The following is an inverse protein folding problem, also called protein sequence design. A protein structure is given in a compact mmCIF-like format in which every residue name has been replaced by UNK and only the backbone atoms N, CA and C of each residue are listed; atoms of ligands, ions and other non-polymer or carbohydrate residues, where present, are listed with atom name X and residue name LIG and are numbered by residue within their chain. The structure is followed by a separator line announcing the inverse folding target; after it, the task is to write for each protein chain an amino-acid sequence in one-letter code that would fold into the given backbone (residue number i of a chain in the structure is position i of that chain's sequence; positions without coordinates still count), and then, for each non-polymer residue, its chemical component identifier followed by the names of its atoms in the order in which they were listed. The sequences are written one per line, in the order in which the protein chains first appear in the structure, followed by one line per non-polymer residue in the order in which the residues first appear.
data_IF_058525713372
#
_entry.id   IF_058525713372
#
_cell.length_a   1.000
_cell.length_b   1.000
_cell.length_c   1.000
_cell.angle_alpha   90.00
_cell.angle_beta   90.00
_cell.angle_gamma   90.00
#
_symmetry.space_group_name_H-M   'P 1'
#
loop_
_entity.id
_entity.type
_entity.pdbx_description
1 polymer ?
#
# COMPACT_ATOMS: atom_id res chain seq x y z
N UNK A 1 15.23 18.00 36.82
CA UNK A 1 14.16 17.00 36.25
C UNK A 1 14.14 17.13 34.88
N UNK A 2 14.63 16.27 33.90
CA UNK A 2 14.74 16.46 32.35
C UNK A 2 12.74 16.03 32.14
N UNK A 3 12.45 16.30 31.97
CA UNK A 3 11.08 16.30 31.13
C UNK A 3 11.41 16.05 29.24
N UNK A 4 11.51 15.08 28.87
CA UNK A 4 11.66 14.27 27.61
C UNK A 4 10.52 14.63 27.10
N UNK A 5 10.29 15.42 26.00
CA UNK A 5 8.85 15.22 25.57
C UNK A 5 8.65 14.24 24.48
N UNK A 6 7.24 14.14 24.35
CA UNK A 6 6.49 13.28 23.71
C UNK A 6 7.49 12.38 22.19
N UNK A 7 8.03 10.85 22.53
CA UNK A 7 7.96 9.82 21.43
C UNK A 7 6.83 9.62 20.39
N UNK A 8 5.32 9.95 21.38
CA UNK A 8 4.36 9.17 21.12
C UNK A 8 3.56 9.32 19.86
N UNK A 9 3.53 10.35 18.42
CA UNK A 9 2.94 9.97 17.90
C UNK A 9 4.04 9.31 16.98
N UNK A 10 5.04 9.15 16.82
CA UNK A 10 5.70 8.34 15.91
C UNK A 10 5.75 6.59 15.96
N UNK A 11 5.56 6.77 17.53
CA UNK A 11 5.02 5.33 17.37
C UNK A 11 3.83 4.52 17.52
N UNK A 12 2.98 5.57 17.44
CA UNK A 12 1.20 5.29 17.28
C UNK A 12 1.22 5.02 15.83
N UNK A 13 1.77 5.85 14.72
CA UNK A 13 1.40 5.53 14.09
C UNK A 13 2.26 4.55 13.19
N UNK A 14 3.50 3.94 13.34
CA UNK A 14 4.62 2.68 12.77
C UNK A 14 3.60 1.20 13.29
N UNK A 15 2.98 2.04 14.81
CA UNK A 15 2.21 0.89 15.47
C UNK A 15 0.64 0.43 14.41
N UNK A 16 -0.23 1.78 14.35
CA UNK A 16 -0.81 1.66 13.28
C UNK A 16 -1.04 0.45 11.78
N UNK A 17 0.38 1.01 11.35
CA UNK A 17 0.87 0.48 9.68
C UNK A 17 1.01 -1.66 10.21
N UNK A 18 1.40 -1.32 11.06
CA UNK A 18 1.84 -2.76 11.71
C UNK A 18 0.73 -3.47 11.87
N UNK A 19 -0.44 -3.01 12.60
CA UNK A 19 -1.69 -3.87 12.55
C UNK A 19 -2.49 -3.85 11.52
N UNK A 20 -2.32 -2.72 10.50
CA UNK A 20 -3.57 -3.02 9.54
C UNK A 20 -2.51 -3.87 8.49
N UNK A 21 -1.17 -3.88 8.72
CA UNK A 21 -0.01 -4.87 7.88
C UNK A 21 -0.50 -6.55 7.99
N UNK A 22 -0.74 -6.28 9.48
CA UNK A 22 -1.07 -7.82 10.06
C UNK A 22 -2.32 -8.16 9.77
N UNK A 23 -3.69 -7.49 9.37
CA UNK A 23 -4.75 -7.80 8.53
C UNK A 23 -5.00 -8.13 7.49
N UNK A 24 -4.72 -6.88 6.69
CA UNK A 24 -4.08 -7.16 5.57
C UNK A 24 -3.53 -8.68 5.21
N UNK A 25 -2.62 -9.53 5.51
CA UNK A 25 -2.11 -9.79 5.30
C UNK A 25 -2.56 -11.41 5.80
N UNK A 26 -3.41 -10.90 6.36
CA UNK A 26 -4.41 -12.45 6.90
C UNK A 26 -5.64 -12.53 6.13
N UNK A 27 -6.03 -11.45 5.04
CA UNK A 27 -7.39 -11.37 4.06
C UNK A 27 -7.05 -12.62 3.05
N UNK A 28 -8.17 -13.24 3.36
CA UNK A 28 -8.15 -14.43 2.38
C UNK A 28 -7.35 -14.51 0.98
N UNK A 29 -7.37 -13.73 0.47
CA UNK A 29 -6.84 -12.80 -0.94
C UNK A 29 -5.21 -13.10 -1.03
N UNK A 30 -4.89 -11.95 0.25
CA UNK A 30 -3.72 -11.92 0.62
C UNK A 30 -2.61 -13.06 0.74
N UNK A 31 -3.60 -14.11 1.88
CA UNK A 31 -2.88 -15.90 1.87
C UNK A 31 -3.57 -16.50 0.27
N UNK A 32 -4.15 -16.45 -0.47
CA UNK A 32 -4.09 -16.91 -1.74
C UNK A 32 -2.96 -16.58 -2.81
N UNK A 33 -2.88 -15.56 -2.70
CA UNK A 33 -1.20 -14.80 -3.62
C UNK A 33 -0.26 -15.06 -2.79
N UNK A 34 0.07 -15.60 -1.80
CA UNK A 34 1.09 -15.36 -0.70
C UNK A 34 1.90 -13.90 -0.93
N UNK A 35 0.81 -12.91 -0.32
CA UNK A 35 1.08 -11.47 -0.13
C UNK A 35 1.53 -11.42 1.08
N UNK A 36 2.30 -10.75 1.66
CA UNK A 36 2.92 -9.93 3.28
C UNK A 36 2.92 -9.09 2.91
N UNK A 37 2.27 -7.97 4.09
CA UNK A 37 2.55 -6.78 3.99
C UNK A 37 3.57 -6.08 5.82
N UNK A 38 4.07 -5.60 4.89
CA UNK A 38 4.89 -4.75 6.63
C UNK A 38 4.86 -3.00 6.71
N UNK A 39 5.25 -2.72 7.87
CA UNK A 39 5.44 -1.60 8.36
C UNK A 39 7.09 -1.79 7.88
N UNK A 40 6.92 -0.11 7.27
CA UNK A 40 8.69 0.01 6.39
C UNK A 40 8.84 1.69 6.90
N UNK A 41 8.51 1.97 7.97
CA UNK A 41 8.67 2.82 8.89
C UNK A 41 7.66 3.96 9.08
N UNK A 42 7.14 5.09 9.75
CA UNK A 42 6.10 5.42 10.42
C UNK A 42 4.94 6.06 9.46
N UNK A 43 5.40 6.22 8.05
CA UNK A 43 4.43 6.63 6.79
C UNK A 43 4.42 5.92 5.63
N UNK A 44 5.15 4.53 5.80
CA UNK A 44 5.35 3.36 4.86
C UNK A 44 4.80 1.95 5.08
N UNK A 45 5.00 1.62 3.73
CA UNK A 45 4.24 0.16 4.08
C UNK A 45 4.67 -0.69 2.88
N UNK A 46 5.56 -1.91 2.92
CA UNK A 46 6.17 -2.76 1.89
C UNK A 46 5.12 -3.82 1.86
N UNK A 47 4.41 -4.69 0.43
CA UNK A 47 4.14 -5.74 0.23
C UNK A 47 4.65 -6.75 -0.47
N UNK A 48 5.03 -7.91 -0.35
CA UNK A 48 6.03 -8.48 -1.15
C UNK A 48 5.13 -10.02 -1.21
N UNK A 49 5.27 -10.43 -2.40
CA UNK A 49 5.03 -11.85 -2.74
C UNK A 49 6.01 -12.58 -1.67
N UNK A 50 5.58 -13.31 -0.78
CA UNK A 50 6.36 -14.27 -0.11
C UNK A 50 6.46 -15.81 -0.42
N UNK A 51 6.04 -16.51 -1.73
CA UNK A 51 6.25 -17.51 -2.51
C UNK A 51 5.29 -17.56 -3.75
N UNK A 52 6.44 -17.13 -4.80
CA UNK A 52 5.77 -17.64 -6.30
C UNK A 52 5.10 -18.58 -6.53
N UNK A 53 3.82 -18.39 -7.03
CA UNK A 53 2.76 -19.05 -7.63
C UNK A 53 2.83 -19.29 -9.50
N UNK A 54 2.82 -20.39 -9.85
CA UNK A 54 2.39 -20.13 -11.38
C UNK A 54 1.61 -19.23 -11.62
N UNK A 55 0.17 -19.03 -11.46
CA UNK A 55 -0.54 -17.98 -11.17
C UNK A 55 -0.45 -16.45 -11.08
N UNK A 56 0.86 -16.54 -10.75
CA UNK A 56 1.32 -15.10 -10.13
C UNK A 56 1.99 -14.21 -11.72
N UNK A 57 2.05 -15.42 -12.68
CA UNK A 57 2.83 -15.13 -13.96
C UNK A 57 2.10 -14.74 -15.11
N UNK A 58 1.99 -13.58 -15.59
CA UNK A 58 1.60 -13.39 -17.17
C UNK A 58 2.18 -12.71 -17.98
N UNK A 59 1.86 -12.65 -19.14
CA UNK A 59 2.18 -11.65 -20.35
C UNK A 59 2.98 -12.96 -21.03
N UNK A 60 4.02 -12.27 -22.23
CA UNK A 60 4.95 -13.15 -23.16
C UNK A 60 5.38 -14.17 -21.97
N UNK A 61 5.03 -15.84 -22.84
CA UNK A 61 5.29 -17.08 -22.35
C UNK A 61 5.13 -17.06 -21.23
N UNK A 62 4.65 -16.60 -19.81
CA UNK A 62 4.53 -16.55 -18.73
C UNK A 62 5.82 -16.22 -18.04
N UNK A 63 6.64 -15.13 -18.59
CA UNK A 63 8.25 -14.71 -17.92
C UNK A 63 7.88 -13.45 -16.88
N UNK A 64 6.90 -13.21 -16.69
CA UNK A 64 6.59 -11.89 -16.04
C UNK A 64 5.32 -12.00 -14.95
N UNK A 65 5.59 -10.86 -14.16
CA UNK A 65 4.41 -10.66 -13.35
C UNK A 65 2.95 -10.30 -13.74
N UNK A 66 2.41 -10.60 -13.44
CA UNK A 66 0.61 -10.64 -13.95
C UNK A 66 0.63 -9.08 -13.47
N UNK A 67 0.17 -7.97 -14.46
CA UNK A 67 -0.92 -6.31 -13.53
C UNK A 67 -1.61 -6.87 -11.72
N UNK A 68 -2.31 -7.68 -12.37
CA UNK A 68 -3.40 -7.88 -11.53
C UNK A 68 -2.86 -7.96 -10.09
N UNK A 69 -1.71 -8.97 -10.13
CA UNK A 69 -0.95 -9.15 -8.56
C UNK A 69 -0.60 -8.12 -8.25
N UNK A 70 0.53 -7.37 -9.45
CA UNK A 70 0.72 -5.84 -8.96
C UNK A 70 0.07 -5.27 -8.26
N UNK A 71 -1.32 -4.63 -9.13
CA UNK A 71 -2.25 -4.01 -8.49
C UNK A 71 -2.69 -4.54 -7.07
N UNK A 72 -2.48 -5.82 -6.84
CA UNK A 72 -2.86 -6.31 -5.70
C UNK A 72 -1.74 -6.07 -4.54
N UNK A 73 -0.92 -5.90 -5.00
CA UNK A 73 0.50 -5.67 -3.99
C UNK A 73 0.28 -4.51 -3.58
N UNK A 74 0.43 -3.46 -4.59
CA UNK A 74 0.01 -1.56 -4.57
C UNK A 74 -1.14 -1.59 -3.39
N UNK A 75 -2.26 -1.57 -4.01
CA UNK A 75 -3.39 -1.88 -3.14
C UNK A 75 -3.50 -2.09 -1.51
N UNK A 76 -2.39 -2.94 -1.22
CA UNK A 76 -1.96 -3.20 0.36
C UNK A 76 -1.27 -2.42 0.77
N UNK A 77 0.09 -2.47 0.29
CA UNK A 77 1.04 -1.79 0.78
C UNK A 77 0.13 -0.05 1.41
N UNK A 78 -0.78 0.57 0.22
CA UNK A 78 -0.95 1.66 0.35
C UNK A 78 -2.19 1.49 1.72
N UNK A 79 -3.04 0.84 1.33
CA UNK A 79 -3.88 0.88 2.45
C UNK A 79 -3.21 0.33 3.84
N UNK A 80 -2.10 -0.27 3.97
CA UNK A 80 -1.53 -0.47 5.29
C UNK A 80 -0.89 0.88 5.31
N UNK A 81 0.11 1.84 4.33
CA UNK A 81 0.59 2.78 5.02
C UNK A 81 -0.30 3.89 5.49
N UNK A 82 -1.59 4.09 4.89
CA UNK A 82 -2.54 4.98 4.84
C UNK A 82 -3.34 4.85 6.80
N UNK A 83 -3.29 3.86 7.12
CA UNK A 83 -3.42 3.14 8.71
C UNK A 83 -2.54 4.52 9.60
N UNK A 84 -1.16 5.26 9.25
CA UNK A 84 -0.95 5.56 9.96
C UNK A 84 -1.14 6.93 9.99
N UNK A 85 -2.30 7.01 9.43
CA UNK A 85 -3.97 8.57 9.12
C UNK A 85 -4.85 8.32 9.65
N UNK A 86 -5.24 7.11 9.22
CA UNK A 86 -6.97 6.65 9.63
C UNK A 86 -6.92 5.75 10.67
N UNK A 87 -5.71 5.28 11.43
CA UNK A 87 -5.68 4.66 12.63
C UNK A 87 -6.25 2.86 12.33
N UNK A 88 -7.44 2.80 12.99
CA UNK A 88 -8.00 1.52 13.12
C UNK A 88 -9.38 1.51 12.14
N UNK A 89 -9.43 2.55 11.28
CA UNK A 89 -10.80 2.96 10.58
C UNK A 89 -10.63 1.64 9.42
N UNK A 90 -11.49 0.43 9.41
CA UNK A 90 -11.40 -0.12 7.62
C UNK A 90 -11.26 1.25 6.56
N UNK A 91 -10.47 0.64 5.62
CA UNK A 91 -10.05 1.44 4.41
C UNK A 91 -10.44 0.86 2.99
N UNK A 92 -10.76 1.76 2.07
CA UNK A 92 -10.58 1.33 0.73
C UNK A 92 -9.74 2.15 -0.26
N UNK A 93 -9.08 1.71 -1.28
CA UNK A 93 -8.21 2.13 -2.82
C UNK A 93 -9.31 2.59 -3.65
N UNK A 94 -9.50 4.21 -3.31
CA UNK A 94 -10.83 4.52 -4.70
C UNK A 94 -10.30 4.60 -5.60
N UNK A 95 -8.71 5.00 -5.60
CA UNK A 95 -8.10 5.43 -7.45
C UNK A 95 -6.74 4.75 -7.17
N UNK A 96 -6.03 4.77 -8.22
CA UNK A 96 -5.04 4.24 -8.65
C UNK A 96 -4.70 4.38 -9.94
N UNK A 97 -3.59 5.47 -10.32
CA UNK A 97 -3.12 6.12 -11.09
C UNK A 97 -2.04 5.30 -11.19
N UNK A 98 -1.82 4.16 -12.42
CA UNK A 98 0.12 3.81 -12.51
C UNK A 98 0.48 4.40 -14.27
N UNK A 99 2.12 4.27 -13.59
CA UNK A 99 3.26 4.17 -15.14
C UNK A 99 3.61 3.23 -14.63
N UNK A 100 3.52 2.59 -15.91
CA UNK A 100 4.67 1.28 -16.48
C UNK A 100 5.90 1.66 -16.80
N UNK A 101 6.96 1.55 -16.18
CA UNK A 101 8.14 1.97 -16.95
C UNK A 101 8.61 1.02 -17.38
N UNK A 102 8.51 -0.72 -17.30
CA UNK A 102 9.11 -1.83 -17.90
C UNK A 102 8.33 -2.89 -17.15
N UNK A 103 8.63 -3.95 -17.83
CA UNK A 103 8.04 -4.93 -17.37
C UNK A 103 8.65 -5.55 -15.79
N UNK A 104 7.59 -6.62 -15.11
CA UNK A 104 8.52 -7.06 -13.68
C UNK A 104 8.67 -8.51 -13.78
N UNK A 105 10.29 -8.99 -13.14
CA UNK A 105 10.55 -9.94 -13.22
C UNK A 105 10.04 -10.56 -11.75
N UNK A 106 9.49 -12.06 -11.76
CA UNK A 106 9.18 -13.08 -11.22
C UNK A 106 10.25 -13.23 -9.89
N UNK A 107 11.28 -12.17 -9.22
CA UNK A 107 12.00 -12.36 -8.32
C UNK A 107 11.97 -11.18 -8.05
N UNK A 108 12.11 -11.31 -6.47
CA UNK A 108 12.46 -9.99 -5.22
C UNK A 108 11.01 -8.82 -5.76
N UNK A 109 10.02 -8.98 -5.48
CA UNK A 109 8.88 -8.29 -6.17
C UNK A 109 8.61 -7.81 -4.74
N UNK A 110 8.66 -6.07 -4.93
CA UNK A 110 8.40 -5.65 -3.42
C UNK A 110 7.66 -4.65 -4.06
N UNK A 111 6.12 -4.18 -3.63
CA UNK A 111 5.25 -2.79 -3.59
C UNK A 111 5.88 -2.07 -2.76
N UNK A 112 6.64 -0.76 -2.37
CA UNK A 112 7.00 -0.05 -1.14
C UNK A 112 5.18 1.45 -1.70
N UNK A 113 4.93 1.25 -0.43
CA UNK A 113 3.96 2.49 -0.68
C UNK A 113 4.19 3.91 0.48
N UNK A 114 4.12 5.15 0.21
CA UNK A 114 3.77 5.83 1.28
C UNK A 114 3.31 7.40 1.10
N UNK A 115 3.29 7.83 2.02
CA UNK A 115 2.23 8.69 2.66
C UNK A 115 3.08 10.14 1.86
N UNK A 116 1.83 10.55 0.39
CA UNK A 116 2.50 12.04 0.11
C UNK A 116 1.52 13.33 0.80
N UNK A 117 0.32 13.21 1.82
CA UNK A 117 -0.39 14.04 2.23
C UNK A 117 -2.09 13.18 2.42
N UNK A 118 -3.32 14.15 2.67
CA UNK A 118 -4.19 14.25 3.47
C UNK A 118 -5.39 14.76 2.15
N UNK A 119 -6.21 14.87 2.06
CA UNK A 119 -7.40 14.99 1.47
C UNK A 119 -8.70 15.40 2.15
N UNK A 120 -8.59 16.09 3.33
CA UNK A 120 -9.85 16.33 4.27
C UNK A 120 -9.60 15.20 4.92
N UNK A 121 -10.88 14.96 6.18
CA UNK A 121 -10.86 13.81 6.74
C UNK A 121 -10.92 12.72 6.49
N UNK A 122 -9.92 11.59 6.67
CA UNK A 122 -10.60 10.20 6.50
C UNK A 122 -9.83 9.95 5.21
N UNK A 123 -9.45 10.85 3.94
CA UNK A 123 -8.77 10.18 2.81
C UNK A 123 -7.48 10.67 2.98
N UNK A 124 -6.74 9.78 1.90
CA UNK A 124 -5.04 9.78 2.34
C UNK A 124 -4.47 9.29 0.86
N UNK A 125 -3.71 10.63 0.62
CA UNK A 125 -3.04 10.57 -1.16
C UNK A 125 -1.59 9.78 -0.60
N UNK A 126 -1.15 8.82 -1.47
CA UNK A 126 0.05 7.89 -0.98
C UNK A 126 0.64 7.91 -2.87
N UNK A 127 2.20 7.96 -2.96
CA UNK A 127 2.70 7.12 -4.11
C UNK A 127 2.84 5.91 -3.31
N UNK A 128 3.18 5.20 -4.66
CA UNK A 128 3.33 3.97 -4.32
C UNK A 128 4.31 2.94 -5.67
N UNK A 129 5.38 2.71 -5.11
CA UNK A 129 6.28 1.78 -6.39
C UNK A 129 6.44 -0.22 -6.22
N UNK A 130 6.17 -0.39 -7.35
CA UNK A 130 7.17 -1.91 -7.45
C UNK A 130 8.44 -1.71 -8.07
N UNK A 131 8.98 -2.59 -7.73
CA UNK A 131 10.75 -3.25 -7.86
C UNK A 131 10.76 -4.73 -8.14
N UNK A 132 11.38 -5.00 -8.51
CA UNK A 132 11.95 -6.02 -8.68
C UNK A 132 13.77 -6.66 -8.67
N UNK A 133 14.35 -7.78 -8.43
CA UNK A 133 15.35 -8.05 -8.44
C UNK A 133 16.79 -7.09 -9.20
N UNK A 134 16.54 -6.48 -10.51
CA UNK A 134 17.41 -5.61 -11.05
C UNK A 134 17.21 -4.13 -10.28
N UNK A 135 16.64 -4.12 -9.24
CA UNK A 135 16.75 -2.90 -8.35
C UNK A 135 15.62 -1.70 -9.67
N UNK A 136 15.53 -0.57 -9.03
CA UNK A 136 14.86 0.93 -9.07
C UNK A 136 13.48 -0.01 -9.39
N UNK A 137 12.63 1.20 -9.82
CA UNK A 137 10.81 0.93 -10.05
C UNK A 137 10.75 0.29 -11.35
N UNK A 138 9.78 -0.28 -11.66
CA UNK A 138 9.18 -0.88 -12.97
C UNK A 138 7.67 -0.44 -12.76
N UNK A 139 7.08 0.00 -11.87
CA UNK A 139 6.21 0.68 -11.76
C UNK A 139 6.05 2.11 -10.72
N UNK A 140 5.36 3.12 -11.33
CA UNK A 140 5.28 3.96 -10.21
C UNK A 140 3.79 4.42 -9.91
N UNK A 141 2.95 4.72 -9.22
CA UNK A 141 1.88 5.10 -9.17
C UNK A 141 1.09 5.98 -8.35
N UNK A 142 0.12 6.92 -8.28
CA UNK A 142 -0.46 7.48 -7.04
C UNK A 142 -1.79 7.06 -6.85
N UNK A 143 -2.09 6.99 -5.11
CA UNK A 143 -3.42 6.34 -4.69
C UNK A 143 -3.65 7.22 -3.84
N UNK A 144 -5.11 7.02 -4.22
CA UNK A 144 -6.61 7.92 -3.11
C UNK A 144 -6.68 6.33 -2.09
N UNK A 145 -6.49 6.46 -0.52
CA UNK A 145 -7.25 5.45 0.02
C UNK A 145 -8.18 6.63 1.08
N UNK A 146 -9.58 5.83 1.10
CA UNK A 146 -10.53 6.54 2.24
C UNK A 146 -11.18 5.73 3.19
N UNK A 147 -11.13 6.09 4.43
CA UNK A 147 -11.84 5.35 5.33
C UNK A 147 -13.52 4.75 4.76
N UNK A 148 -13.86 3.51 5.06
CA UNK A 148 -15.25 2.91 5.00
C UNK A 148 -16.40 3.53 5.29
N UNK A 149 -17.04 4.11 5.63
CA UNK A 149 -17.95 4.32 6.58
C UNK A 149 -17.96 6.23 6.69
N UNK A 150 -17.55 6.89 5.91
CA UNK A 150 -17.57 8.35 5.58
C UNK A 150 -18.70 8.36 5.03
N UNK A 151 -19.23 9.78 4.72
CA UNK A 151 -20.92 9.94 4.42
C UNK A 151 -19.89 10.43 3.36
N UNK A 152 -20.00 10.30 1.88
CA UNK A 152 -19.50 11.46 0.75
C UNK A 152 -19.37 12.76 0.98
N UNK A 153 -17.84 13.30 1.12
CA UNK A 153 -17.84 14.34 1.50
C UNK A 153 -18.84 15.31 0.08
N UNK A 154 -19.38 15.83 0.66
CA UNK A 154 -20.52 17.03 -0.20
C UNK A 154 -19.68 17.47 -1.04
N UNK A 155 -19.46 17.51 -2.08
CA UNK A 155 -18.38 17.95 -3.39
C UNK A 155 -19.23 19.15 -4.05
N UNK A 156 -19.56 20.51 -3.11
CA UNK A 156 -20.87 21.57 -3.42
C UNK A 156 -19.86 22.12 -4.94
N UNK A 157 -19.85 22.12 -5.84
CA UNK A 157 -19.60 22.87 -6.84
C UNK A 157 -19.50 24.27 -6.21
N UNK A 158 -18.46 25.42 -6.82
CA UNK A 158 -18.16 26.89 -6.52
C UNK A 158 -19.29 27.59 -7.19
N UNK A 159 -20.30 27.92 -6.68
CA UNK A 159 -21.24 28.80 -7.20
C UNK A 159 -20.20 30.55 -7.59
#
# INVERSE_FOLDING_TARGET
MTVLPADAPETDAAAGIALAAARLSAEPVALHNAIRVEADGPDAAIATITRLQPFHKGGAERALINGGILQALMERAMRAAAAAVLGDAPSRLVSLDQRWLGPVLPRGVIARAEIEGQAGTGTVLLAATISDARGGPRVRAAGVVTAVNQPPTSISPPL
#
